data_IF_457845900630
#
_entry.id   IF_457845900630
#
_cell.length_a   1.000
_cell.length_b   1.000
_cell.length_c   1.000
_cell.angle_alpha   90.00
_cell.angle_beta   90.00
_cell.angle_gamma   90.00
#
_symmetry.space_group_name_H-M   'P 1'
#
loop_
_entity.id
_entity.type
_entity.pdbx_description
1 polymer ?
#
# COMPACT_ATOMS: atom_id res chain seq x y z
N UNK A 1 -13.85 -50.68 -7.10
CA UNK A 1 -13.26 -49.71 -6.27
C UNK A 1 -11.64 -48.85 -6.75
N UNK A 2 -11.36 -48.65 -8.00
CA UNK A 2 -10.14 -48.01 -8.52
C UNK A 2 -10.53 -47.30 -9.20
N UNK A 3 -11.36 -46.60 -9.86
CA UNK A 3 -11.96 -45.25 -9.89
C UNK A 3 -11.56 -43.85 -8.87
N UNK A 4 -11.49 -44.18 -7.82
CA UNK A 4 -11.82 -43.08 -6.44
C UNK A 4 -10.24 -42.34 -6.37
N UNK A 5 -9.16 -43.66 -6.68
CA UNK A 5 -7.71 -43.35 -6.10
C UNK A 5 -7.43 -42.00 -7.14
N UNK A 6 -7.47 -42.62 -8.52
CA UNK A 6 -7.12 -41.70 -9.55
C UNK A 6 -7.61 -40.44 -9.85
N UNK A 7 -8.63 -39.84 -9.19
CA UNK A 7 -9.06 -39.16 -9.43
C UNK A 7 -8.89 -37.88 -8.42
N UNK A 8 -8.24 -38.38 -7.14
CA UNK A 8 -8.07 -37.85 -5.97
C UNK A 8 -6.45 -37.27 -6.12
N UNK A 9 -5.52 -38.19 -6.80
CA UNK A 9 -3.97 -38.16 -7.23
C UNK A 9 -4.19 -36.80 -8.36
N UNK A 10 -5.13 -36.86 -9.27
CA UNK A 10 -5.05 -35.54 -10.35
C UNK A 10 -5.53 -34.38 -10.03
N UNK A 11 -6.23 -34.36 -9.21
CA UNK A 11 -6.72 -33.02 -7.95
C UNK A 11 -5.73 -32.75 -7.07
N UNK A 12 -5.27 -33.71 -6.55
CA UNK A 12 -4.04 -33.18 -5.63
C UNK A 12 -3.05 -32.32 -6.60
N UNK A 13 -2.30 -32.48 -7.94
CA UNK A 13 -1.78 -32.51 -8.96
C UNK A 13 -1.90 -31.48 -9.39
N UNK A 14 -3.20 -30.88 -9.67
CA UNK A 14 -3.50 -29.56 -9.85
C UNK A 14 -3.72 -28.62 -9.22
N UNK A 15 -3.87 -28.33 -7.69
CA UNK A 15 -3.95 -27.95 -6.37
C UNK A 15 -2.16 -27.77 -6.65
N UNK A 16 -1.46 -28.67 -6.53
CA UNK A 16 0.03 -28.29 -6.10
C UNK A 16 0.63 -27.37 -7.22
N UNK A 17 0.03 -27.52 -8.28
CA UNK A 17 0.57 -27.03 -9.68
C UNK A 17 -0.09 -25.51 -9.77
N UNK A 18 -1.43 -25.38 -8.79
CA UNK A 18 -1.51 -23.88 -9.09
C UNK A 18 -0.84 -23.43 -7.91
N UNK A 19 -0.89 -23.72 -7.04
CA UNK A 19 0.41 -23.41 -5.69
C UNK A 19 1.48 -23.04 -6.05
N UNK A 20 2.15 -23.88 -6.74
CA UNK A 20 3.51 -23.42 -6.95
C UNK A 20 3.76 -22.25 -8.11
N UNK A 21 2.77 -22.15 -9.03
CA UNK A 21 2.04 -21.24 -10.05
C UNK A 21 2.21 -20.05 -9.11
N UNK A 22 1.12 -19.93 -8.31
CA UNK A 22 1.14 -18.88 -7.63
C UNK A 22 2.16 -18.40 -6.81
N UNK A 23 2.43 -19.20 -5.82
CA UNK A 23 4.20 -18.58 -5.64
C UNK A 23 5.21 -18.12 -6.36
N UNK A 24 5.53 -18.63 -7.68
CA UNK A 24 6.10 -17.91 -8.37
C UNK A 24 5.88 -16.56 -8.62
N UNK A 25 4.62 -16.74 -8.88
CA UNK A 25 4.01 -14.87 -9.44
C UNK A 25 4.18 -14.11 -8.05
N UNK A 26 3.88 -14.75 -7.17
CA UNK A 26 4.05 -13.78 -5.90
C UNK A 26 5.31 -13.31 -5.42
N UNK A 27 6.26 -14.43 -5.75
CA UNK A 27 7.57 -14.31 -5.83
C UNK A 27 8.65 -13.39 -6.73
N UNK A 28 7.61 -13.13 -7.68
CA UNK A 28 8.10 -12.09 -9.15
C UNK A 28 7.86 -10.91 -8.28
N UNK A 29 6.44 -9.95 -7.77
CA UNK A 29 5.76 -9.02 -7.68
C UNK A 29 7.01 -8.69 -6.46
N UNK A 30 6.57 -9.74 -5.13
CA UNK A 30 7.56 -8.99 -4.15
C UNK A 30 9.45 -8.97 -4.28
N UNK A 31 10.10 -9.37 -5.59
CA UNK A 31 11.10 -9.17 -5.51
C UNK A 31 11.30 -7.84 -6.60
N UNK A 32 10.03 -7.51 -7.59
CA UNK A 32 9.72 -6.05 -8.08
C UNK A 32 9.88 -5.14 -6.94
N UNK A 33 8.68 -4.96 -6.15
CA UNK A 33 8.77 -4.41 -4.62
C UNK A 33 9.78 -4.10 -4.13
N UNK A 34 10.85 -5.09 -4.06
CA UNK A 34 12.68 -5.16 -3.29
C UNK A 34 13.31 -4.18 -4.19
N UNK A 35 12.95 -4.10 -5.22
CA UNK A 35 13.63 -3.47 -6.36
C UNK A 35 13.04 -1.51 -6.55
N UNK A 36 12.11 -1.35 -5.83
CA UNK A 36 11.69 0.04 -6.10
C UNK A 36 11.02 -0.12 -7.32
N UNK A 37 10.49 -0.95 -7.95
CA UNK A 37 9.40 -1.39 -9.19
C UNK A 37 8.03 -0.88 -8.72
N UNK A 38 7.46 -0.45 -9.34
CA UNK A 38 5.58 -0.13 -9.32
C UNK A 38 5.16 -1.57 -9.31
N UNK A 39 4.06 -1.95 -8.74
CA UNK A 39 3.43 -3.43 -9.22
C UNK A 39 1.97 -2.74 -9.36
N UNK A 40 1.22 -3.28 -10.02
CA UNK A 40 -0.50 -3.28 -10.01
C UNK A 40 -0.98 -4.19 -8.92
N UNK A 41 -1.66 -4.06 -8.22
CA UNK A 41 -2.49 -4.59 -7.10
C UNK A 41 -3.95 -4.51 -7.56
N UNK A 42 -4.88 -5.35 -7.69
CA UNK A 42 -6.12 -5.50 -8.47
C UNK A 42 -6.70 -6.19 -7.06
N UNK A 43 -7.80 -5.49 -6.53
CA UNK A 43 -9.09 -6.40 -5.53
C UNK A 43 -9.96 -6.95 -6.41
N UNK A 44 -10.99 -7.65 -6.18
CA UNK A 44 -11.91 -8.43 -6.45
C UNK A 44 -13.12 -7.79 -7.16
N UNK A 45 -13.36 -8.17 -7.99
CA UNK A 45 -14.53 -7.69 -9.09
C UNK A 45 -15.88 -7.70 -7.89
N UNK A 46 -15.87 -7.92 -6.79
CA UNK A 46 -17.12 -8.07 -5.72
C UNK A 46 -17.10 -6.86 -4.50
N UNK A 47 -15.88 -6.04 -4.91
CA UNK A 47 -15.42 -5.07 -3.96
C UNK A 47 -15.37 -3.97 -4.86
N UNK A 48 -14.13 -3.36 -5.15
CA UNK A 48 -14.26 -2.18 -6.19
C UNK A 48 -13.77 -2.50 -7.18
N UNK A 49 -13.10 -2.95 -7.83
CA UNK A 49 -12.73 -4.01 -9.01
C UNK A 49 -11.71 -2.57 -9.35
N UNK A 50 -11.01 -2.35 -8.42
CA UNK A 50 -10.10 -0.98 -8.69
C UNK A 50 -8.69 -1.73 -8.62
N UNK A 51 -7.72 -0.93 -9.64
CA UNK A 51 -6.29 -1.37 -9.85
C UNK A 51 -5.65 -0.27 -8.74
N UNK A 52 -4.74 -0.44 -8.10
CA UNK A 52 -3.70 -0.01 -6.98
C UNK A 52 -2.16 0.26 -7.73
N UNK A 53 -1.73 1.16 -7.95
CA UNK A 53 -0.19 1.54 -7.81
C UNK A 53 0.42 1.14 -6.72
N UNK A 54 0.82 0.08 -6.58
CA UNK A 54 1.77 -0.01 -5.35
C UNK A 54 3.47 -0.12 -5.34
N UNK A 55 4.20 1.01 -4.38
CA UNK A 55 5.46 1.19 -4.28
C UNK A 55 5.98 0.87 -2.98
N UNK A 56 7.22 -0.10 -2.47
CA UNK A 56 7.69 0.33 -1.74
C UNK A 56 8.06 1.91 -0.83
N UNK A 57 7.70 2.10 0.38
CA UNK A 57 7.40 3.63 0.89
C UNK A 57 9.42 3.73 1.20
N UNK A 58 9.83 2.34 1.44
CA UNK A 58 11.71 2.65 1.59
C UNK A 58 12.43 2.90 0.14
N UNK A 59 11.49 2.18 -0.83
CA UNK A 59 12.71 2.60 -2.50
C UNK A 59 11.68 3.91 -2.89
N UNK A 60 11.10 4.63 -2.09
CA UNK A 60 10.35 5.70 -2.88
C UNK A 60 11.34 6.98 -2.93
N UNK A 61 11.12 7.27 -4.52
CA UNK A 61 11.65 8.20 -4.94
C UNK A 61 11.75 8.91 -6.07
N UNK A 62 11.85 10.00 -6.35
CA UNK A 62 11.52 11.23 -7.59
C UNK A 62 10.77 10.62 -8.94
N UNK A 63 11.36 9.68 -9.33
CA UNK A 63 10.61 8.62 -10.76
C UNK A 63 9.69 7.30 -10.40
N UNK A 64 9.69 6.89 -9.43
CA UNK A 64 8.32 6.19 -9.06
C UNK A 64 7.37 6.65 -8.32
N UNK A 65 7.00 7.59 -7.72
CA UNK A 65 6.38 8.78 -7.29
C UNK A 65 5.49 9.47 -8.15
N UNK A 66 6.62 10.38 -9.00
CA UNK A 66 6.14 10.98 -10.14
C UNK A 66 5.42 9.50 -11.20
N UNK A 67 5.53 8.62 -11.38
CA UNK A 67 5.24 7.42 -12.04
C UNK A 67 3.94 7.23 -11.32
N UNK A 68 3.91 7.01 -9.94
CA UNK A 68 2.50 6.97 -9.24
C UNK A 68 1.34 8.00 -9.83
N UNK A 69 1.81 9.13 -9.75
CA UNK A 69 1.16 10.70 -9.52
C UNK A 69 0.40 11.00 -10.96
N UNK A 70 1.80 10.91 -11.65
CA UNK A 70 1.30 10.99 -13.47
C UNK A 70 -0.11 9.78 -13.73
N UNK A 71 0.10 8.35 -13.79
CA UNK A 71 -0.12 7.26 -14.38
C UNK A 71 -1.59 6.55 -13.39
N UNK A 72 -1.62 6.96 -11.92
CA UNK A 72 -2.47 6.21 -11.11
C UNK A 72 -3.52 7.69 -11.16
N UNK A 73 -3.77 8.73 -10.26
CA UNK A 73 -4.06 9.93 -10.60
C UNK A 73 -5.13 10.06 -9.22
N UNK A 74 -5.21 8.85 -8.62
CA UNK A 74 -5.56 8.84 -7.32
C UNK A 74 -5.17 9.27 -5.79
N UNK A 75 -5.72 9.06 -5.43
CA UNK A 75 -4.90 9.45 -3.55
C UNK A 75 -3.71 9.07 -3.46
N UNK A 76 -2.86 9.84 -3.08
CA UNK A 76 -1.24 9.00 -2.46
C UNK A 76 -1.63 8.38 -0.95
N UNK A 77 -2.33 6.91 -0.86
CA UNK A 77 -1.81 6.62 -0.09
C UNK A 77 -0.53 5.84 0.49
N UNK A 78 -0.63 5.99 2.32
CA UNK A 78 0.86 4.90 2.40
C UNK A 78 0.17 4.17 4.06
N UNK A 79 0.03 2.67 4.15
CA UNK A 79 -0.67 1.82 4.11
C UNK A 79 0.66 1.99 5.46
N UNK A 80 0.32 2.22 6.99
CA UNK A 80 1.08 2.41 8.32
C UNK A 80 0.45 1.54 9.22
N UNK A 81 1.87 0.51 10.09
CA UNK A 81 0.86 0.03 10.97
C UNK A 81 0.39 0.67 12.32
N UNK A 82 -0.07 -0.17 13.51
CA UNK A 82 -0.08 1.04 14.66
C UNK A 82 1.17 1.78 15.34
N UNK A 83 2.31 0.97 15.20
CA UNK A 83 3.51 1.74 15.83
C UNK A 83 3.69 3.04 15.28
N UNK A 84 3.35 3.46 13.78
CA UNK A 84 3.72 4.75 13.37
C UNK A 84 2.60 5.20 13.11
N UNK A 85 1.54 5.07 13.45
CA UNK A 85 0.93 5.87 13.91
C UNK A 85 0.34 6.60 15.30
N UNK A 86 0.76 5.57 16.34
CA UNK A 86 0.80 5.91 17.72
C UNK A 86 1.51 6.93 17.86
N UNK A 87 3.23 6.04 17.45
CA UNK A 87 4.08 7.18 17.19
C UNK A 87 3.88 8.87 17.53
N UNK A 88 3.36 8.98 15.82
CA UNK A 88 3.47 10.41 15.55
C UNK A 88 2.10 10.64 15.67
N UNK A 89 1.02 10.35 16.59
CA UNK A 89 -0.23 10.69 17.01
C UNK A 89 -0.85 11.04 15.46
N UNK A 90 -0.58 10.33 14.92
CA UNK A 90 -2.04 9.90 13.40
C UNK A 90 -3.60 9.47 14.00
N UNK A 91 -4.48 10.53 13.91
CA UNK A 91 -5.91 9.59 14.52
C UNK A 91 -6.89 9.61 13.37
N UNK A 92 -7.51 8.51 13.48
CA UNK A 92 -8.69 7.98 12.27
C UNK A 92 -9.38 9.16 11.99
N UNK A 93 -9.37 9.32 10.76
CA UNK A 93 -10.31 10.85 9.87
C UNK A 93 -11.87 11.00 10.59
N UNK A 94 -12.33 9.48 10.94
CA UNK A 94 -13.51 9.79 11.67
C UNK A 94 -13.49 8.84 12.98
N UNK A 95 -14.79 8.73 13.60
CA UNK A 95 -14.52 7.74 14.77
C UNK A 95 -15.63 6.55 14.21
N UNK A 96 -16.35 6.87 13.30
CA UNK A 96 -17.13 5.93 12.60
C UNK A 96 -17.37 6.22 11.18
N UNK A 97 -16.67 5.18 10.03
CA UNK A 97 -17.10 4.93 8.63
C UNK A 97 -18.39 4.88 8.80
N UNK A 98 -19.02 5.51 7.58
CA UNK A 98 -20.17 5.39 6.86
C UNK A 98 -19.94 4.42 5.68
N UNK A 99 -18.62 4.81 4.82
CA UNK A 99 -17.91 4.18 3.71
C UNK A 99 -18.47 2.78 3.70
N UNK A 100 -18.85 2.35 2.22
CA UNK A 100 -19.37 0.92 2.39
C UNK A 100 -18.15 0.13 1.62
N UNK A 101 -16.92 0.26 1.47
CA UNK A 101 -15.69 -0.38 1.87
C UNK A 101 -14.72 -0.40 3.50
N UNK A 102 -15.01 0.45 3.65
CA UNK A 102 -14.69 0.86 5.39
C UNK A 102 -13.00 1.20 5.25
N UNK A 103 -12.76 1.48 4.43
CA UNK A 103 -11.54 2.10 3.72
C UNK A 103 -10.87 2.89 5.37
N UNK A 104 -9.82 2.61 5.84
CA UNK A 104 -9.39 2.98 7.27
C UNK A 104 -9.02 3.95 7.01
N UNK A 105 -8.85 5.13 6.39
CA UNK A 105 -8.51 6.61 6.20
C UNK A 105 -8.35 7.16 7.60
N UNK A 106 -6.75 7.84 8.08
CA UNK A 106 -6.90 8.53 9.21
C UNK A 106 -6.80 9.98 8.43
N UNK A 107 -6.46 11.09 9.31
CA UNK A 107 -6.42 12.08 9.08
C UNK A 107 -4.89 12.53 8.20
N UNK A 108 -5.20 13.08 6.88
CA UNK A 108 -4.17 13.48 6.25
C UNK A 108 -3.33 14.29 6.62
N UNK A 109 -1.67 14.11 6.23
CA UNK A 109 -0.97 14.50 6.49
C UNK A 109 0.28 15.62 5.93
N UNK A 110 1.51 16.40 5.90
CA UNK A 110 2.45 16.67 5.57
C UNK A 110 3.59 16.56 6.36
N UNK A 111 4.76 16.54 5.96
CA UNK A 111 6.02 16.54 6.68
C UNK A 111 6.12 18.54 6.88
N UNK A 112 6.40 18.96 7.85
CA UNK A 112 6.91 20.62 8.68
C UNK A 112 7.55 20.85 7.67
N UNK A 113 8.38 19.79 7.19
CA UNK A 113 9.84 20.84 6.38
C UNK A 113 9.35 20.51 4.59
N UNK A 114 8.25 20.37 4.48
CA UNK A 114 7.10 20.92 2.99
C UNK A 114 7.11 21.82 2.92
N UNK A 115 6.77 22.02 1.25
CA UNK A 115 6.63 23.68 1.37
C UNK A 115 5.27 23.76 1.26
N UNK A 116 4.15 23.01 -0.21
CA UNK A 116 2.65 23.08 -0.31
C UNK A 116 2.64 21.79 0.50
N UNK A 117 3.18 21.25 0.20
CA UNK A 117 2.98 19.05 0.44
C UNK A 117 2.48 18.75 -1.05
N UNK A 118 2.41 19.17 -1.81
CA UNK A 118 1.73 18.66 -3.26
C UNK A 118 3.11 18.02 -4.14
N UNK A 119 3.99 18.95 -4.22
CA UNK A 119 5.29 18.42 -5.38
C UNK A 119 5.58 16.87 -4.73
N UNK A 120 6.14 16.16 -5.76
CA UNK A 120 6.76 15.22 -5.61
C UNK A 120 8.18 15.09 -4.73
N UNK A 121 8.50 16.48 -4.64
CA UNK A 121 10.14 16.50 -3.67
C UNK A 121 9.16 16.58 -1.71
N UNK A 122 8.15 17.07 -1.91
CA UNK A 122 6.96 17.34 -0.83
C UNK A 122 6.54 15.93 0.15
N UNK A 123 6.06 15.33 -0.91
CA UNK A 123 5.39 14.22 -0.74
C UNK A 123 6.42 12.87 -0.16
N UNK A 124 7.68 12.89 -0.78
CA UNK A 124 8.91 12.17 -0.59
C UNK A 124 9.37 12.12 0.45
N UNK A 125 9.17 13.93 0.83
CA UNK A 125 9.71 14.27 2.48
C UNK A 125 8.64 13.49 3.35
N UNK A 126 7.61 13.87 3.34
CA UNK A 126 6.28 13.41 3.79
C UNK A 126 6.44 11.88 4.32
N UNK A 127 6.70 11.14 3.40
CA UNK A 127 6.82 9.70 2.99
C UNK A 127 8.19 9.03 4.09
N UNK A 128 9.25 10.02 3.66
CA UNK A 128 10.38 9.77 4.23
C UNK A 128 10.02 9.99 6.48
N UNK A 129 9.12 11.46 6.63
CA UNK A 129 9.32 11.33 7.97
C UNK A 129 8.21 10.32 7.96
N UNK A 130 7.56 10.07 7.91
CA UNK A 130 6.22 8.66 8.32
C UNK A 130 7.25 7.24 8.81
N UNK A 131 8.41 7.16 7.77
CA UNK A 131 9.12 5.78 7.95
C UNK A 131 10.68 6.16 9.18
N UNK A 132 10.97 7.98 9.27
CA UNK A 132 12.09 7.74 10.20
C UNK A 132 11.50 7.60 11.79
N UNK A 133 11.98 6.54 12.56
CA UNK A 133 11.51 6.16 13.40
C UNK A 133 11.64 7.07 14.91
N UNK A 134 12.76 8.01 14.41
CA UNK A 134 13.11 9.36 15.06
C UNK A 134 11.84 10.55 15.33
N UNK A 135 11.02 10.64 14.26
CA UNK A 135 9.93 11.79 13.72
C UNK A 135 8.75 11.51 14.56
N UNK A 136 8.77 12.71 15.19
CA UNK A 136 7.76 13.02 16.03
C UNK A 136 6.49 14.01 15.99
N UNK A 137 5.28 13.78 16.81
CA UNK A 137 4.08 14.38 16.20
C UNK A 137 4.20 15.67 15.08
N UNK A 138 5.04 16.58 15.87
CA UNK A 138 5.64 17.77 15.68
C UNK A 138 6.18 17.70 14.39
N UNK A 139 6.97 17.01 13.71
CA UNK A 139 7.37 16.66 12.21
C UNK A 139 6.35 16.65 11.74
N UNK A 140 4.92 16.60 11.66
CA UNK A 140 3.94 16.46 10.90
C UNK A 140 2.85 17.61 10.95
N UNK A 141 2.44 17.91 10.04
CA UNK A 141 1.45 19.49 9.99
C UNK A 141 0.05 18.33 9.41
N UNK A 142 -1.35 18.42 9.90
CA UNK A 142 -2.59 18.32 9.82
C UNK A 142 -3.48 19.04 9.68
N UNK A 143 -4.21 19.31 8.78
CA UNK A 143 -3.95 17.99 7.68
C UNK A 143 -2.70 18.53 6.82
N UNK A 144 -2.74 17.13 5.74
CA UNK A 144 -1.61 17.81 4.73
C UNK A 144 -2.51 16.76 3.14
N UNK A 145 -1.43 16.14 2.59
CA UNK A 145 -1.95 15.83 0.87
C UNK A 145 -1.42 14.18 0.92
N UNK A 146 -1.04 13.13 2.04
CA UNK A 146 -0.43 12.44 2.26
C UNK A 146 -1.68 11.64 2.94
N UNK A 147 -2.20 10.44 2.77
CA UNK A 147 -3.38 9.87 3.41
C UNK A 147 -2.70 8.69 4.32
N UNK A 148 -2.30 8.05 5.18
CA UNK A 148 -1.78 7.41 6.17
C UNK A 148 -3.38 6.57 6.13
N UNK A 149 -3.12 5.19 6.26
CA UNK A 149 -4.25 4.21 6.14
C UNK A 149 -4.06 3.04 7.07
N UNK A 150 -4.86 2.73 7.94
CA UNK A 150 -4.40 1.85 9.39
C UNK A 150 -4.52 0.37 9.08
#
# INVERSE_FOLDING_TARGET
>A
MKKTTVTKKIINFREKKIAHDLDRKINSVVKDIIKGKPVIVVDSIDRENEGDLVISAEKANIDNVTFCMRYARGLMCVPCNHKILSRLKIPMMVKKTNDKYETPFTVSVDSIKTHTGMSVYDRLKTISTLLDEKSKPSDLQKPGHLFPLK
#
